data_IF_324437105288
#
_entry.id   IF_324437105288
#
_cell.length_a   1.000
_cell.length_b   1.000
_cell.length_c   1.000
_cell.angle_alpha   90.00
_cell.angle_beta   90.00
_cell.angle_gamma   90.00
#
_symmetry.space_group_name_H-M   'P 1'
#
loop_
_entity.id
_entity.type
_entity.pdbx_description
1 polymer ?
#
# COMPACT_ATOMS: atom_id res chain seq x y z
N UNK A 1 -15.79 -2.78 8.90
CA UNK A 1 -14.70 -0.96 8.69
C UNK A 1 -14.43 -1.58 7.05
N UNK A 2 -14.09 -0.45 6.11
CA UNK A 2 -14.33 -0.94 4.90
C UNK A 2 -12.71 -0.39 4.69
N UNK A 3 -11.84 -0.59 4.28
CA UNK A 3 -10.37 0.08 3.88
C UNK A 3 -9.03 -1.04 4.68
N UNK A 4 -7.66 -0.17 5.53
CA UNK A 4 -6.59 -0.96 5.70
C UNK A 4 -6.73 -0.61 7.29
N UNK A 5 -6.05 -1.79 7.99
CA UNK A 5 -5.11 -1.70 9.30
C UNK A 5 -4.23 -2.20 9.36
N UNK A 6 -3.15 -1.32 9.84
CA UNK A 6 -2.05 -1.75 10.41
C UNK A 6 -1.67 -1.78 12.04
N UNK A 7 -1.17 -3.08 11.94
CA UNK A 7 -1.08 -3.36 13.61
C UNK A 7 0.18 -3.45 13.85
N UNK A 8 0.94 -2.77 14.44
CA UNK A 8 2.29 -2.80 14.60
C UNK A 8 2.53 -3.41 16.27
N UNK A 9 2.75 -4.89 16.70
CA UNK A 9 2.79 -5.09 18.00
C UNK A 9 3.68 -6.32 17.96
N UNK A 10 4.61 -6.65 19.34
CA UNK A 10 5.05 -7.69 19.34
C UNK A 10 4.65 -8.89 20.06
N UNK A 11 3.36 -8.93 20.10
CA UNK A 11 2.00 -10.12 20.43
C UNK A 11 2.24 -10.95 19.25
N UNK A 12 1.36 -12.31 19.27
CA UNK A 12 1.23 -12.91 18.16
C UNK A 12 -0.22 -12.47 18.31
N UNK A 13 -0.97 -12.73 17.39
CA UNK A 13 -2.18 -12.36 16.94
C UNK A 13 -3.60 -13.56 16.92
N UNK A 14 -4.45 -13.21 17.15
CA UNK A 14 -5.51 -14.44 16.94
C UNK A 14 -6.39 -14.19 15.46
N UNK A 15 -5.27 -14.67 14.14
CA UNK A 15 -6.19 -14.72 13.16
C UNK A 15 -7.55 -15.24 12.54
N UNK A 16 -8.40 -15.92 13.77
CA UNK A 16 -9.95 -16.17 13.55
C UNK A 16 -10.41 -15.23 13.91
N UNK A 17 -9.93 -13.83 14.68
CA UNK A 17 -10.68 -12.96 14.57
C UNK A 17 -11.05 -11.46 13.61
N UNK A 18 -10.11 -11.95 12.61
CA UNK A 18 -10.43 -11.52 11.81
C UNK A 18 -11.31 -11.31 10.74
N UNK A 19 -11.83 -10.09 10.18
CA UNK A 19 -12.99 -9.91 9.25
C UNK A 19 -12.82 -10.73 7.95
N UNK A 20 -11.15 -10.77 7.66
CA UNK A 20 -10.87 -10.81 5.98
C UNK A 20 -9.87 -11.53 6.58
N UNK A 21 -10.19 -12.83 5.14
CA UNK A 21 -9.00 -13.53 4.54
C UNK A 21 -7.55 -12.89 3.77
N UNK A 22 -7.88 -11.38 4.00
CA UNK A 22 -6.65 -10.60 2.95
C UNK A 22 -6.14 -9.49 3.86
N UNK A 23 -4.84 -10.61 4.36
CA UNK A 23 -4.01 -10.47 5.23
C UNK A 23 -2.79 -10.34 5.02
N UNK A 24 -1.31 -9.64 5.53
CA UNK A 24 0.34 -9.52 5.02
C UNK A 24 0.30 -9.61 6.85
N UNK A 25 1.39 -10.66 7.23
CA UNK A 25 1.78 -10.74 8.43
C UNK A 25 3.49 -10.43 8.20
N UNK A 26 3.91 -9.93 9.39
CA UNK A 26 5.70 -9.53 9.09
C UNK A 26 5.53 -9.60 10.88
N UNK A 27 7.31 -9.69 11.02
CA UNK A 27 7.90 -10.30 12.72
C UNK A 27 6.90 -9.23 13.58
N UNK A 28 6.68 -7.68 13.54
CA UNK A 28 6.28 -7.35 14.25
C UNK A 28 4.89 -6.18 13.43
N UNK A 29 4.10 -6.69 12.65
CA UNK A 29 3.06 -6.82 11.98
C UNK A 29 2.45 -7.38 11.40
N UNK A 30 1.06 -6.41 11.42
CA UNK A 30 -0.38 -7.26 10.53
C UNK A 30 -1.10 -6.36 9.89
N UNK A 31 -0.93 -6.45 8.38
CA UNK A 31 -1.92 -5.43 8.06
C UNK A 31 -2.98 -6.44 7.29
N UNK A 32 -4.00 -6.15 7.62
CA UNK A 32 -5.30 -6.73 6.93
C UNK A 32 -6.10 -5.65 5.78
N UNK A 33 -6.99 -6.16 4.64
CA UNK A 33 -7.65 -5.12 4.29
C UNK A 33 -8.83 -5.89 4.12
N UNK A 34 -10.23 -4.82 3.99
CA UNK A 34 -11.67 -5.05 3.55
C UNK A 34 -11.78 -3.86 2.67
N UNK A 35 -11.41 -4.29 1.48
CA UNK A 35 -11.67 -3.42 0.35
C UNK A 35 -12.85 -3.45 -0.72
N UNK A 36 -13.42 -2.71 -0.69
CA UNK A 36 -14.72 -2.94 -1.89
C UNK A 36 -14.30 -2.86 -3.15
N UNK A 37 -14.42 -4.32 -4.07
CA UNK A 37 -14.12 -4.97 -5.41
C UNK A 37 -14.38 -4.11 -6.29
N UNK A 38 -15.05 -3.35 -6.60
CA UNK A 38 -15.58 -2.47 -7.51
C UNK A 38 -14.21 -1.19 -7.65
N UNK A 39 -13.19 -1.88 -7.22
CA UNK A 39 -11.90 -0.60 -7.33
C UNK A 39 -10.96 -0.86 -7.10
N UNK A 40 -10.62 -2.39 -7.25
CA UNK A 40 -9.46 -3.29 -7.18
C UNK A 40 -8.06 -2.33 -7.71
N UNK A 41 -8.85 -2.15 -8.90
CA UNK A 41 -6.91 -1.76 -9.74
C UNK A 41 -6.87 -0.12 -9.32
N UNK A 42 -7.67 0.34 -8.63
CA UNK A 42 -6.73 1.71 -8.22
C UNK A 42 -6.09 1.74 -6.72
N UNK A 43 -6.26 0.23 -6.03
CA UNK A 43 -5.44 0.17 -5.24
C UNK A 43 -4.50 -0.29 -5.28
N UNK A 44 -3.55 -0.40 -4.13
CA UNK A 44 -2.64 -1.06 -4.26
C UNK A 44 -2.39 -1.99 -2.59
N UNK A 45 -1.77 -3.31 -2.27
CA UNK A 45 -1.89 -4.04 -1.23
C UNK A 45 -1.15 -5.10 -1.36
N UNK A 46 0.08 -4.86 -1.13
CA UNK A 46 1.69 -5.59 -2.25
C UNK A 46 2.83 -5.40 -0.95
N UNK A 47 3.52 -6.80 -1.13
CA UNK A 47 4.70 -6.51 -0.35
C UNK A 47 5.46 -7.53 -0.73
N UNK A 48 6.79 -7.12 -1.31
CA UNK A 48 8.07 -7.45 -1.72
C UNK A 48 9.16 -7.97 -0.32
N UNK A 49 10.18 -8.14 -1.35
CA UNK A 49 11.32 -8.31 -0.05
C UNK A 49 11.62 -6.75 0.76
N UNK A 50 11.65 -5.72 0.19
CA UNK A 50 12.31 -4.12 0.34
C UNK A 50 10.91 -3.82 0.98
N UNK A 51 10.08 -3.86 0.51
CA UNK A 51 8.91 -3.12 0.83
C UNK A 51 7.38 -3.55 1.38
N UNK A 52 6.31 -2.87 2.27
CA UNK A 52 5.56 -3.40 1.68
C UNK A 52 4.63 -1.98 1.33
N UNK A 53 3.49 -2.08 0.41
CA UNK A 53 2.93 -0.63 0.06
C UNK A 53 1.27 -0.99 0.55
N UNK A 54 0.48 -0.20 1.04
CA UNK A 54 -1.07 -0.20 0.60
C UNK A 54 -1.32 1.27 0.48
N UNK A 55 -2.04 1.41 -0.63
CA UNK A 55 -3.08 2.50 -1.06
C UNK A 55 -4.13 2.36 -0.97
N UNK A 56 -5.09 3.18 -0.81
CA UNK A 56 -6.36 3.21 -1.16
C UNK A 56 -7.03 4.31 -1.41
N UNK A 57 -7.54 5.27 -2.39
CA UNK A 57 -8.24 5.98 -3.14
C UNK A 57 -7.83 5.66 -4.65
N UNK A 58 -8.18 7.39 -4.80
CA UNK A 58 -7.70 7.53 -6.31
C UNK A 58 -6.64 8.76 -6.43
N UNK A 59 -5.96 7.81 -7.01
CA UNK A 59 -4.68 9.20 -7.76
C UNK A 59 -5.23 9.56 -9.13
N UNK A 60 -5.52 10.54 -8.97
CA UNK A 60 -6.36 11.62 -10.39
C UNK A 60 -4.96 11.72 -11.39
N UNK A 61 -3.77 11.66 -11.31
CA UNK A 61 -2.29 11.82 -12.22
C UNK A 61 -1.76 10.41 -12.38
N UNK A 62 -2.03 9.47 -12.01
CA UNK A 62 -1.68 7.74 -12.15
C UNK A 62 -1.38 7.85 -13.53
N UNK A 63 -1.93 7.91 -14.41
CA UNK A 63 -1.62 7.56 -15.86
C UNK A 63 -0.25 8.46 -16.72
N UNK A 64 -0.36 9.65 -16.15
CA UNK A 64 0.61 10.79 -16.24
C UNK A 64 1.87 9.73 -15.83
N UNK A 65 1.85 9.64 -14.34
CA UNK A 65 3.04 9.25 -13.60
C UNK A 65 3.34 7.51 -14.05
N UNK A 66 2.85 7.29 -14.10
CA UNK A 66 3.26 5.89 -14.92
C UNK A 66 3.72 6.30 -16.29
N UNK A 67 3.52 7.14 -17.12
CA UNK A 67 4.33 7.15 -18.02
C UNK A 67 5.22 7.63 -18.43
N UNK A 68 5.61 8.88 -17.17
CA UNK A 68 7.11 9.47 -17.01
C UNK A 68 7.97 8.60 -16.20
N UNK A 69 7.46 7.07 -15.49
CA UNK A 69 8.10 6.58 -14.70
C UNK A 69 8.32 4.96 -15.78
N UNK A 70 7.45 4.68 -16.56
CA UNK A 70 7.84 3.48 -17.31
C UNK A 70 7.23 2.62 -16.72
N UNK A 71 6.01 2.64 -15.74
CA UNK A 71 5.30 1.43 -15.41
C UNK A 71 4.05 1.29 -15.65
N UNK A 72 3.20 -0.33 -15.80
CA UNK A 72 2.14 -0.10 -16.00
C UNK A 72 1.23 -0.20 -14.80
N UNK A 73 1.35 -0.05 -13.57
CA UNK A 73 0.72 -0.53 -12.35
C UNK A 73 1.27 0.77 -11.06
N UNK A 74 -0.02 0.58 -9.75
CA UNK A 74 0.76 1.64 -9.01
C UNK A 74 1.45 0.97 -8.13
N UNK A 75 1.59 0.24 -7.77
CA UNK A 75 2.90 -0.49 -7.04
C UNK A 75 3.57 -0.28 -7.68
N UNK A 76 4.46 -0.25 -8.88
CA UNK A 76 5.27 -0.57 -9.40
C UNK A 76 5.60 1.41 -9.56
N UNK A 77 4.92 1.76 -9.63
CA UNK A 77 4.80 3.36 -9.56
C UNK A 77 5.55 4.03 -8.20
N UNK A 78 4.40 3.68 -7.24
CA UNK A 78 5.01 3.89 -5.71
C UNK A 78 5.96 3.85 -5.54
N UNK A 79 6.52 2.23 -5.60
CA UNK A 79 7.65 1.96 -4.88
C UNK A 79 9.08 2.35 -6.29
N UNK A 80 8.92 3.06 -7.09
CA UNK A 80 9.86 3.81 -7.97
C UNK A 80 9.92 5.55 -7.22
N UNK A 81 8.54 6.25 -7.22
CA UNK A 81 8.82 6.97 -6.87
C UNK A 81 9.77 7.21 -5.23
N UNK A 82 8.82 6.11 -4.30
CA UNK A 82 9.55 6.38 -2.88
C UNK A 82 10.97 5.81 -3.00
N UNK A 83 11.73 5.24 -4.03
CA UNK A 83 13.13 5.00 -4.04
C UNK A 83 13.94 6.30 -4.89
N UNK A 84 13.50 7.21 -5.50
CA UNK A 84 14.07 8.05 -5.95
C UNK A 84 13.88 9.19 -5.26
N UNK A 85 12.91 9.43 -4.68
CA UNK A 85 12.19 10.72 -3.87
C UNK A 85 11.77 11.09 -1.99
N UNK A 86 12.14 9.54 -1.58
CA UNK A 86 11.62 9.35 -0.25
C UNK A 86 10.20 9.40 -0.05
N UNK A 87 10.48 10.05 1.06
CA UNK A 87 8.88 10.91 1.87
C UNK A 87 8.31 11.78 0.66
N UNK A 88 8.74 12.15 -0.16
CA UNK A 88 8.54 14.12 -0.76
C UNK A 88 8.26 13.17 -1.85
N UNK A 89 7.86 11.55 -2.15
CA UNK A 89 7.03 11.41 -3.42
C UNK A 89 5.27 11.96 -3.51
N UNK A 90 5.49 11.85 -2.22
CA UNK A 90 3.69 12.58 -2.03
C UNK A 90 3.11 13.51 -2.62
N UNK A 91 4.59 14.69 -2.93
CA UNK A 91 4.06 15.93 -3.33
C UNK A 91 3.82 16.16 -4.75
N UNK A 92 3.92 14.68 -5.22
CA UNK A 92 3.66 14.25 -6.76
C UNK A 92 2.14 14.03 -6.98
N UNK A 93 1.50 12.83 -5.99
CA UNK A 93 0.32 12.54 -5.89
C UNK A 93 -0.58 13.35 -6.06
N UNK A 94 -1.83 13.69 -6.64
CA UNK A 94 -2.70 14.17 -6.48
C UNK A 94 -4.05 13.40 -6.58
N UNK A 95 -5.11 13.86 -5.87
CA UNK A 95 -6.25 12.90 -5.37
C UNK A 95 -6.47 12.91 -4.12
N UNK A 96 -7.49 11.74 -3.82
CA UNK A 96 -8.17 11.48 -2.62
C UNK A 96 -8.00 10.49 -2.38
N UNK A 97 -6.58 9.83 -1.50
CA UNK A 97 -5.73 8.79 -1.17
C UNK A 97 -5.59 8.61 0.22
N UNK A 98 -5.17 7.55 0.59
CA UNK A 98 -4.30 7.48 1.90
C UNK A 98 -3.21 5.96 1.79
N UNK A 99 -2.14 6.21 2.29
CA UNK A 99 -1.68 5.10 2.43
C UNK A 99 -0.55 4.53 3.58
N UNK A 100 -0.14 3.20 3.90
CA UNK A 100 0.87 3.01 4.40
C UNK A 100 2.24 2.40 3.30
N UNK A 101 3.55 2.57 3.42
CA UNK A 101 4.51 2.46 3.29
C UNK A 101 5.44 1.94 4.11
N UNK A 102 5.89 0.72 4.66
CA UNK A 102 6.79 0.02 5.37
C UNK A 102 7.77 -0.28 4.45
N UNK A 103 9.36 0.34 5.05
CA UNK A 103 10.19 0.07 4.39
C UNK A 103 11.06 -1.04 5.79
N UNK A 104 11.76 -2.33 4.71
CA UNK A 104 11.62 -3.28 5.41
C UNK A 104 13.39 -3.30 5.48
N UNK A 105 13.91 -2.13 4.83
CA UNK A 105 15.51 -2.16 4.78
C UNK A 105 16.16 -1.00 5.56
N UNK A 106 14.98 -0.34 5.57
CA UNK A 106 15.35 1.44 6.65
C UNK A 106 15.99 0.77 8.14
#
# INVERSE_FOLDING_TARGET
MIGTTLIVTKDKFDKTKLITDEYIEGNQYLVYKNFNKKFLNDKVFHEDEELLIVLDGVILNNHELQNNYGVSDNYSLIKKMYKEHGIRMVDSLRGNFYGIIYDKVA
#
